data_IF_134047288466
#
_entry.id   IF_134047288466
#
_cell.length_a   1.000
_cell.length_b   1.000
_cell.length_c   1.000
_cell.angle_alpha   90.00
_cell.angle_beta   90.00
_cell.angle_gamma   90.00
#
_symmetry.space_group_name_H-M   'P 1'
#
loop_
_entity.id
_entity.type
_entity.pdbx_description
1 polymer ?
#
# COMPACT_ATOMS: atom_id res chain seq x y z
N UNK A 1 6.56 -11.05 -58.28
CA UNK A 1 6.25 -10.43 -57.11
C UNK A 1 5.15 -11.07 -56.91
N UNK A 2 5.08 -11.95 -55.86
CA UNK A 2 4.01 -12.92 -55.67
C UNK A 2 3.18 -12.83 -54.56
N UNK A 3 2.35 -12.51 -54.63
CA UNK A 3 1.19 -11.96 -52.82
C UNK A 3 1.07 -13.11 -51.78
N UNK A 4 1.51 -13.01 -51.06
CA UNK A 4 1.44 -14.28 -49.65
C UNK A 4 0.10 -14.07 -49.41
N UNK A 5 -0.42 -15.56 -49.76
CA UNK A 5 -2.10 -15.52 -49.34
C UNK A 5 -2.01 -16.14 -47.80
N UNK A 6 -3.06 -15.43 -46.95
CA UNK A 6 -2.85 -15.88 -45.30
C UNK A 6 -3.62 -17.00 -45.25
N UNK A 7 -4.41 -17.97 -46.38
CA UNK A 7 -5.16 -18.70 -46.32
C UNK A 7 -4.63 -20.21 -46.20
N UNK A 8 -3.43 -20.75 -46.12
CA UNK A 8 -2.50 -22.13 -46.22
C UNK A 8 -1.97 -22.88 -44.92
N UNK A 9 -2.39 -22.11 -43.72
CA UNK A 9 -1.97 -23.43 -42.61
C UNK A 9 -3.09 -23.41 -41.26
N UNK A 10 -3.68 -23.89 -42.14
CA UNK A 10 -4.67 -24.49 -41.40
C UNK A 10 -5.24 -25.78 -42.00
N UNK A 11 -4.43 -26.65 -42.07
CA UNK A 11 -5.27 -28.53 -42.37
C UNK A 11 -3.97 -29.46 -42.56
N UNK A 12 -3.51 -30.06 -41.61
CA UNK A 12 -2.74 -31.32 -41.50
C UNK A 12 -2.60 -31.40 -39.71
N UNK A 13 -3.37 -32.12 -38.72
CA UNK A 13 -2.87 -32.86 -38.06
C UNK A 13 -4.39 -33.96 -37.58
N UNK A 14 -4.58 -34.77 -38.14
CA UNK A 14 -5.84 -35.59 -37.56
C UNK A 14 -5.36 -36.60 -37.68
N UNK A 15 -4.83 -37.55 -36.87
CA UNK A 15 -5.28 -38.31 -36.90
C UNK A 15 -3.63 -39.55 -35.97
N UNK A 16 -4.33 -39.90 -34.75
CA UNK A 16 -3.21 -40.90 -33.76
C UNK A 16 -4.04 -41.09 -32.56
N UNK A 17 -5.46 -41.79 -32.36
CA UNK A 17 -5.34 -42.20 -31.53
C UNK A 17 -5.00 -43.09 -30.60
N UNK A 18 -4.80 -43.42 -29.52
CA UNK A 18 -4.55 -44.68 -28.61
C UNK A 18 -4.06 -44.47 -27.65
N UNK A 19 -3.86 -44.87 -26.75
CA UNK A 19 -3.77 -45.74 -25.39
C UNK A 19 -2.05 -44.59 -24.80
N UNK A 20 -2.52 -44.42 -23.77
CA UNK A 20 -1.56 -44.14 -22.30
C UNK A 20 -2.11 -43.61 -21.21
N UNK A 21 -3.10 -43.89 -21.18
CA UNK A 21 -3.75 -43.95 -19.44
C UNK A 21 -3.25 -44.81 -18.66
N UNK A 22 -1.94 -43.70 -17.89
CA UNK A 22 -1.33 -44.07 -16.55
C UNK A 22 -0.45 -43.60 -15.98
N UNK A 23 -0.42 -43.32 -14.56
CA UNK A 23 0.67 -42.66 -13.76
C UNK A 23 1.16 -41.66 -14.22
N UNK A 24 0.68 -40.55 -13.87
CA UNK A 24 1.01 -39.08 -12.95
C UNK A 24 -0.01 -38.85 -11.96
N UNK A 25 -0.21 -39.39 -10.85
CA UNK A 25 -0.56 -39.29 -9.62
C UNK A 25 1.09 -38.62 -8.69
N UNK A 26 1.22 -37.56 -9.67
CA UNK A 26 2.24 -37.19 -8.40
C UNK A 26 1.86 -36.83 -7.06
N UNK A 27 1.83 -37.57 -6.29
CA UNK A 27 1.42 -37.38 -4.71
C UNK A 27 2.13 -35.86 -4.40
N UNK A 28 1.22 -34.55 -4.31
CA UNK A 28 0.87 -34.04 -3.59
C UNK A 28 1.65 -34.02 -1.94
N UNK A 29 3.27 -33.59 -2.32
CA UNK A 29 4.00 -33.94 -0.63
C UNK A 29 2.59 -33.01 0.20
N UNK A 30 2.78 -32.82 2.02
CA UNK A 30 1.89 -32.34 2.21
C UNK A 30 2.26 -30.91 2.04
N UNK A 31 1.45 -30.01 1.86
CA UNK A 31 1.55 -28.35 1.38
C UNK A 31 2.67 -28.38 2.72
N UNK A 32 3.90 -27.57 2.32
CA UNK A 32 4.30 -26.90 3.02
C UNK A 32 3.52 -26.17 4.55
N UNK A 33 3.32 -25.90 5.57
CA UNK A 33 2.93 -25.36 6.80
C UNK A 33 2.97 -23.95 6.58
N UNK A 34 1.96 -22.54 6.13
CA UNK A 34 1.32 -21.65 5.67
C UNK A 34 2.91 -21.16 6.27
N UNK A 35 3.27 -20.23 5.62
CA UNK A 35 4.61 -19.48 6.13
C UNK A 35 4.21 -18.45 6.98
N UNK A 36 4.45 -18.34 7.87
CA UNK A 36 3.86 -17.23 8.81
C UNK A 36 4.16 -15.84 8.29
N UNK A 37 2.83 -14.99 8.09
CA UNK A 37 3.15 -13.62 8.09
C UNK A 37 3.89 -12.90 9.40
N UNK A 38 4.76 -12.10 8.09
CA UNK A 38 5.75 -10.98 9.17
C UNK A 38 4.99 -10.05 8.96
N UNK A 39 4.63 -9.31 8.51
CA UNK A 39 3.36 -8.38 8.61
C UNK A 39 2.75 -7.89 9.69
N UNK A 40 2.41 -6.80 10.46
CA UNK A 40 1.29 -6.60 11.29
C UNK A 40 0.27 -5.47 11.15
N UNK A 41 -0.51 -5.20 11.66
CA UNK A 41 -1.40 -4.65 11.61
C UNK A 41 -1.50 -3.41 12.66
N UNK A 42 -1.56 -2.46 11.72
CA UNK A 42 -1.81 -1.04 12.47
C UNK A 42 -3.01 -0.44 12.38
N UNK A 43 -4.03 0.27 13.45
CA UNK A 43 -4.51 1.34 13.59
C UNK A 43 -3.92 2.61 13.02
N UNK A 44 -4.62 2.97 12.18
CA UNK A 44 -4.76 4.54 11.67
C UNK A 44 -6.05 4.96 11.58
N UNK A 45 -6.52 5.90 12.88
CA UNK A 45 -7.37 6.42 12.85
C UNK A 45 -7.48 7.76 12.39
N UNK A 46 -6.81 8.25 11.61
CA UNK A 46 -7.01 9.41 10.10
C UNK A 46 -7.39 8.69 8.92
N UNK A 47 -6.82 7.48 8.77
CA UNK A 47 -7.68 6.63 7.83
C UNK A 47 -9.10 6.03 7.44
N UNK A 48 -9.23 6.10 8.85
CA UNK A 48 -10.87 5.42 9.22
C UNK A 48 -11.56 7.15 9.05
N UNK A 49 -10.92 8.08 9.05
CA UNK A 49 -11.80 9.30 8.89
C UNK A 49 -12.36 10.00 10.32
N UNK A 50 -11.29 9.15 11.56
CA UNK A 50 -11.19 10.05 12.99
C UNK A 50 -9.74 10.90 13.30
N UNK A 51 -9.95 11.72 14.16
CA UNK A 51 -9.65 12.58 15.59
C UNK A 51 -9.16 11.86 16.82
N UNK A 52 -8.23 11.80 16.87
CA UNK A 52 -7.69 11.18 17.93
C UNK A 52 -6.44 11.41 18.63
N UNK A 53 -6.03 11.34 19.61
CA UNK A 53 -4.21 11.42 19.99
C UNK A 53 -4.04 10.06 20.04
N UNK A 54 -2.35 10.69 20.28
CA UNK A 54 -1.47 9.18 19.91
C UNK A 54 -1.54 8.27 21.19
N UNK A 55 -2.14 8.58 22.32
CA UNK A 55 -2.30 7.99 23.60
C UNK A 55 -3.93 7.32 23.31
N UNK A 56 -4.86 8.15 22.47
CA UNK A 56 -5.78 7.53 22.51
C UNK A 56 -5.84 5.99 21.35
N UNK A 57 -5.21 6.62 20.57
CA UNK A 57 -4.71 5.23 19.12
C UNK A 57 -3.79 4.35 19.70
N UNK A 58 -3.13 3.83 20.77
CA UNK A 58 -2.87 2.99 21.51
C UNK A 58 -3.55 2.16 22.25
N UNK A 59 -4.57 3.20 23.12
CA UNK A 59 -5.50 2.98 24.21
C UNK A 59 -6.87 1.43 23.25
N UNK A 60 -7.30 2.17 21.89
CA UNK A 60 -8.09 1.62 21.39
C UNK A 60 -7.24 0.65 20.46
N UNK A 61 -5.80 0.30 19.78
CA UNK A 61 -5.21 -0.94 19.54
C UNK A 61 -5.06 -1.48 19.88
N UNK A 62 -4.56 -1.66 21.41
CA UNK A 62 -4.51 -2.77 22.74
C UNK A 62 -5.90 -3.22 22.76
N UNK A 63 -7.27 -2.45 22.82
CA UNK A 63 -8.22 -2.55 23.36
C UNK A 63 -8.79 -3.93 22.21
N UNK A 64 -8.54 -3.40 20.68
CA UNK A 64 -9.15 -3.94 19.64
C UNK A 64 -8.34 -5.10 18.80
N UNK A 65 -6.84 -5.16 19.37
CA UNK A 65 -6.03 -6.42 19.51
C UNK A 65 -5.18 -5.57 17.94
N UNK A 66 -5.16 -4.84 17.58
CA UNK A 66 -3.90 -4.28 16.69
C UNK A 66 -2.67 -4.33 17.10
N UNK A 67 -1.75 -4.82 16.35
CA UNK A 67 -0.70 -4.48 16.97
C UNK A 67 0.44 -3.30 16.37
N UNK A 68 -0.24 -2.30 15.92
CA UNK A 68 0.61 -1.13 15.96
C UNK A 68 -0.28 -0.12 15.76
N UNK A 69 0.08 1.52 16.17
CA UNK A 69 -0.45 2.67 15.36
C UNK A 69 0.23 3.61 14.64
N UNK A 70 0.02 4.53 14.42
CA UNK A 70 0.71 5.39 13.54
C UNK A 70 1.56 6.27 14.19
N UNK A 71 2.52 6.49 14.29
CA UNK A 71 3.39 7.73 14.39
C UNK A 71 3.16 8.68 14.48
N UNK A 72 3.17 9.61 15.34
CA UNK A 72 2.91 11.06 15.75
C UNK A 72 4.09 11.79 15.59
N UNK A 73 4.19 12.16 14.61
CA UNK A 73 5.67 12.78 13.98
C UNK A 73 5.78 14.36 15.00
N UNK A 74 4.84 15.23 15.07
CA UNK A 74 4.44 16.38 15.52
C UNK A 74 4.65 16.09 16.99
N UNK A 75 4.25 14.84 17.63
CA UNK A 75 4.66 15.00 19.17
C UNK A 75 5.88 14.25 19.18
N UNK A 76 6.41 13.73 18.50
CA UNK A 76 7.78 13.41 18.69
C UNK A 76 8.53 14.49 18.56
N UNK A 77 8.64 15.32 17.89
CA UNK A 77 8.93 16.60 18.05
C UNK A 77 9.19 17.25 19.45
N UNK A 78 8.26 17.43 19.60
CA UNK A 78 8.32 18.21 21.26
C UNK A 78 8.37 17.16 22.41
N UNK A 79 8.74 15.57 22.42
CA UNK A 79 8.98 15.59 23.62
C UNK A 79 10.39 15.09 23.92
N UNK A 80 11.21 15.48 25.17
CA UNK A 80 12.16 15.29 25.96
C UNK A 80 12.55 13.93 25.19
N UNK A 81 14.03 13.33 25.33
CA UNK A 81 14.32 11.94 24.92
C UNK A 81 13.98 11.43 26.35
N UNK A 82 13.80 11.24 27.61
CA UNK A 82 13.05 10.83 28.30
C UNK A 82 11.40 10.49 28.39
N UNK A 83 10.72 11.55 27.96
CA UNK A 83 9.37 11.25 27.19
C UNK A 83 9.18 10.36 26.37
N UNK A 84 10.10 10.68 25.09
CA UNK A 84 9.90 9.60 24.19
C UNK A 84 10.32 8.33 24.78
N UNK A 85 11.02 8.10 25.43
CA UNK A 85 11.35 7.00 25.54
C UNK A 85 10.80 6.12 26.31
N UNK A 86 10.12 6.86 27.29
CA UNK A 86 8.53 6.20 28.44
C UNK A 86 7.50 5.82 27.45
N UNK A 87 7.51 6.92 26.17
CA UNK A 87 6.14 6.24 25.49
C UNK A 87 6.06 5.66 24.69
N UNK A 88 7.86 4.81 24.11
CA UNK A 88 7.77 3.55 22.98
C UNK A 88 8.13 2.53 24.25
N UNK A 89 8.57 2.71 25.70
CA UNK A 89 9.25 1.55 26.45
C UNK A 89 7.33 1.23 26.85
N UNK A 90 6.05 1.99 26.79
CA UNK A 90 5.01 1.84 26.87
C UNK A 90 4.07 0.87 25.66
N UNK A 91 4.34 1.48 24.70
CA UNK A 91 4.04 0.64 23.29
C UNK A 91 4.88 -0.72 22.84
N UNK A 92 6.19 -0.66 23.45
CA UNK A 92 6.69 -1.88 23.43
C UNK A 92 6.33 -3.08 24.89
N UNK A 93 5.92 -2.51 26.13
CA UNK A 93 4.95 -3.16 26.88
C UNK A 93 3.63 -4.13 26.46
N UNK A 94 2.70 -3.35 25.38
CA UNK A 94 1.60 -3.73 24.75
C UNK A 94 2.02 -4.62 23.59
N UNK A 95 2.90 -4.35 23.58
CA UNK A 95 3.65 -5.37 21.89
C UNK A 95 2.95 -4.66 20.66
N UNK A 96 2.69 -3.37 20.65
CA UNK A 96 2.29 -2.56 19.75
C UNK A 96 3.85 -1.71 18.78
N UNK A 97 3.43 -1.86 17.54
CA UNK A 97 4.92 -1.26 16.92
C UNK A 97 4.10 0.21 16.09
N UNK A 98 5.39 0.92 15.60
CA UNK A 98 5.23 1.83 15.00
C UNK A 98 4.92 1.62 13.63
N UNK A 99 3.74 2.11 12.72
CA UNK A 99 3.42 1.98 11.45
C UNK A 99 4.23 2.66 10.95
N UNK A 100 3.79 3.35 9.32
CA UNK A 100 4.58 4.29 8.06
C UNK A 100 3.94 5.90 8.65
N UNK A 101 4.94 6.86 8.71
CA UNK A 101 4.15 8.07 8.49
C UNK A 101 3.96 8.57 7.11
N UNK A 102 3.10 9.77 7.29
CA UNK A 102 2.98 10.42 6.01
C UNK A 102 4.30 11.23 5.92
N UNK A 103 4.72 10.92 4.59
CA UNK A 103 5.41 12.74 3.93
C UNK A 103 5.01 13.88 4.27
N UNK A 104 5.60 14.55 5.28
CA UNK A 104 4.79 16.53 5.57
C UNK A 104 5.16 16.90 3.97
N UNK A 105 5.56 16.81 3.17
CA UNK A 105 6.13 17.84 1.85
C UNK A 105 4.61 18.01 1.07
N UNK A 106 4.13 18.56 0.50
CA UNK A 106 3.36 19.04 -0.62
C UNK A 106 4.07 18.75 -1.84
N UNK A 107 4.11 18.02 -2.67
CA UNK A 107 5.23 18.00 -3.74
C UNK A 107 4.71 17.67 -4.77
N UNK A 108 3.00 18.20 -5.07
CA UNK A 108 2.29 18.46 -5.84
C UNK A 108 1.57 19.76 -6.44
N UNK A 109 2.10 20.40 -5.35
CA UNK A 109 1.68 21.51 -5.26
C UNK A 109 2.75 22.53 -6.11
N UNK A 110 2.63 24.31 -6.05
CA UNK A 110 3.94 24.98 -6.12
C UNK A 110 4.82 25.14 -5.84
N UNK A 111 6.09 25.03 -6.54
CA UNK A 111 7.24 25.32 -6.22
C UNK A 111 7.59 25.68 -4.64
N UNK A 112 6.81 27.11 -4.65
CA UNK A 112 7.00 27.63 -3.43
C UNK A 112 6.57 26.80 -2.02
N UNK A 113 5.26 25.80 -2.13
CA UNK A 113 5.05 25.11 -1.21
C UNK A 113 5.92 24.14 -1.49
N UNK A 114 6.24 23.11 -2.33
CA UNK A 114 7.04 22.20 -2.18
C UNK A 114 8.44 22.60 -1.66
N UNK A 115 9.23 23.79 -1.94
CA UNK A 115 10.20 23.91 -0.88
C UNK A 115 10.16 24.45 1.01
N UNK A 116 9.13 25.12 0.93
CA UNK A 116 8.72 25.55 2.66
C UNK A 116 8.83 23.65 2.91
N UNK A 117 7.76 23.06 2.06
CA UNK A 117 7.79 21.44 2.76
C UNK A 117 9.02 21.16 2.87
N UNK A 118 9.48 21.23 2.07
CA UNK A 118 11.17 20.65 1.77
C UNK A 118 12.23 21.14 3.04
N UNK A 119 12.14 22.12 3.68
CA UNK A 119 12.54 23.14 4.35
C UNK A 119 12.59 22.41 5.66
N UNK A 120 11.08 21.99 6.19
CA UNK A 120 10.93 20.97 7.16
C UNK A 120 11.66 20.12 7.40
N UNK A 121 11.28 19.33 5.99
CA UNK A 121 11.43 17.84 6.25
C UNK A 121 12.37 17.16 6.81
N UNK A 122 13.98 18.00 6.99
CA UNK A 122 14.86 17.50 8.17
C UNK A 122 14.53 17.77 9.63
N UNK A 123 14.00 18.44 9.96
CA UNK A 123 13.32 17.95 11.06
C UNK A 123 12.00 17.19 11.86
N UNK A 124 11.17 17.17 10.52
CA UNK A 124 9.98 15.92 10.97
C UNK A 124 10.93 14.40 10.68
N UNK A 125 11.94 14.09 9.77
CA UNK A 125 12.91 12.85 9.80
C UNK A 125 13.29 12.63 10.90
N UNK A 126 14.37 13.62 11.12
CA UNK A 126 14.89 13.65 12.71
C UNK A 126 13.94 13.21 13.72
N UNK A 127 12.82 13.76 14.01
CA UNK A 127 11.77 13.23 15.27
C UNK A 127 11.50 12.25 15.06
N UNK A 128 11.11 11.63 13.38
CA UNK A 128 10.61 10.02 13.84
C UNK A 128 11.91 9.07 13.42
N UNK A 129 12.78 9.51 13.26
CA UNK A 129 14.30 8.31 13.05
C UNK A 129 14.39 8.31 15.17
N UNK A 130 14.05 9.61 16.40
CA UNK A 130 14.34 9.62 17.42
C UNK A 130 13.00 8.20 17.69
N UNK A 131 12.08 8.18 17.01
CA UNK A 131 11.17 6.71 17.32
C UNK A 131 11.55 5.42 16.88
N UNK A 132 12.42 5.32 15.77
CA UNK A 132 12.90 4.29 15.35
C UNK A 132 12.06 4.22 13.72
N UNK A 133 11.46 5.25 13.78
CA UNK A 133 10.51 5.11 12.34
C UNK A 133 11.21 4.91 10.96
N UNK A 134 11.32 3.62 10.39
CA UNK A 134 11.64 3.85 9.07
C UNK A 134 11.27 3.75 7.89
N UNK A 135 9.45 4.03 7.73
CA UNK A 135 8.89 3.97 7.10
C UNK A 135 8.12 5.35 6.50
N UNK A 136 7.99 5.91 5.81
CA UNK A 136 7.27 6.64 5.51
C UNK A 136 7.17 6.57 4.03
N UNK A 137 5.35 7.08 3.91
CA UNK A 137 4.40 7.02 2.36
C UNK A 137 3.97 8.18 2.19
N UNK A 138 3.28 8.74 0.94
CA UNK A 138 2.79 9.44 0.23
C UNK A 138 2.27 8.73 -1.20
N UNK A 139 1.22 9.51 -2.05
CA UNK A 139 0.34 9.43 -3.20
C UNK A 139 1.15 10.15 -4.26
N UNK A 140 0.60 9.54 -5.50
CA UNK A 140 0.91 10.39 -6.53
C UNK A 140 -0.74 10.73 -6.84
N UNK A 141 -0.93 11.93 -7.10
CA UNK A 141 -1.91 11.81 -8.57
C UNK A 141 -1.93 11.53 -9.50
N UNK A 142 -3.06 10.83 -9.98
CA UNK A 142 -3.09 10.03 -11.11
C UNK A 142 -3.35 11.03 -12.41
N UNK A 143 -3.18 12.23 -12.05
CA UNK A 143 -3.53 13.01 -13.69
C UNK A 143 -3.02 14.59 -13.18
N UNK A 144 -3.60 15.37 -14.17
CA UNK A 144 -3.37 16.66 -14.29
C UNK A 144 -4.02 17.79 -15.22
N UNK A 145 -4.63 18.52 -15.43
CA UNK A 145 -5.18 19.71 -16.49
C UNK A 145 -3.87 20.38 -17.34
N UNK A 146 -2.62 20.88 -15.99
CA UNK A 146 -1.85 21.27 -16.47
C UNK A 146 -0.50 20.77 -17.27
N UNK A 147 -0.16 19.55 -16.57
CA UNK A 147 1.06 18.84 -17.01
C UNK A 147 1.24 17.99 -17.52
N UNK A 148 1.70 17.90 -18.79
CA UNK A 148 2.00 16.69 -19.87
C UNK A 148 1.87 15.62 -19.06
N UNK A 149 2.16 14.01 -19.23
CA UNK A 149 2.73 12.91 -18.47
C UNK A 149 4.14 13.62 -18.74
N UNK A 150 4.86 13.80 -19.08
CA UNK A 150 6.50 13.42 -19.31
C UNK A 150 6.67 14.83 -18.13
N UNK A 151 6.38 16.47 -18.19
CA UNK A 151 6.77 16.96 -17.75
C UNK A 151 6.29 16.69 -16.24
N UNK A 152 4.60 16.63 -16.11
CA UNK A 152 5.02 15.80 -14.52
C UNK A 152 5.69 14.55 -13.65
N UNK A 153 5.94 13.70 -14.85
CA UNK A 153 7.04 12.60 -14.53
C UNK A 153 8.52 13.68 -14.19
N UNK A 154 8.55 14.22 -14.65
CA UNK A 154 9.96 14.76 -14.13
C UNK A 154 9.75 15.63 -12.97
N UNK A 155 8.54 16.51 -12.39
CA UNK A 155 8.65 16.98 -11.67
C UNK A 155 8.72 16.39 -10.66
N UNK A 156 7.69 15.29 -10.53
CA UNK A 156 7.43 13.94 -9.27
C UNK A 156 9.11 13.70 -9.09
N UNK A 157 9.70 12.99 -9.70
CA UNK A 157 11.01 12.42 -10.22
C UNK A 157 11.96 13.44 -9.57
N UNK A 158 12.24 15.26 -9.79
CA UNK A 158 13.04 15.68 -9.07
C UNK A 158 12.85 15.66 -7.61
N UNK A 159 11.57 16.36 -7.35
CA UNK A 159 10.61 16.72 -5.78
C UNK A 159 11.19 15.90 -4.98
N UNK A 160 10.41 14.27 -5.65
CA UNK A 160 10.44 13.15 -4.78
C UNK A 160 12.11 12.75 -4.51
N UNK A 161 12.90 13.03 -5.31
CA UNK A 161 14.95 12.58 -5.20
C UNK A 161 14.92 13.58 -4.19
N UNK A 162 14.66 14.86 -3.97
CA UNK A 162 14.94 15.84 -2.78
C UNK A 162 14.96 15.01 -1.44
N UNK A 163 13.70 14.72 -1.34
CA UNK A 163 12.31 14.12 -0.39
C UNK A 163 13.18 12.82 0.04
N UNK A 164 13.78 11.98 -0.79
CA UNK A 164 14.20 10.61 -0.29
C UNK A 164 15.64 10.96 0.42
N UNK A 165 16.32 11.76 -0.46
CA UNK A 165 17.69 12.07 -0.19
C UNK A 165 17.51 12.12 1.29
N UNK A 166 16.66 13.60 1.79
CA UNK A 166 16.50 13.82 3.60
C UNK A 166 15.98 12.78 4.00
N UNK A 167 15.02 12.08 3.59
CA UNK A 167 14.71 11.06 4.45
C UNK A 167 15.91 9.84 4.69
N UNK A 168 16.83 9.35 3.35
CA UNK A 168 17.84 8.88 3.52
C UNK A 168 18.87 8.92 4.79
N UNK A 169 19.41 10.51 5.32
CA UNK A 169 20.07 10.58 5.63
C UNK A 169 19.94 10.58 7.27
N UNK A 170 18.52 10.14 7.59
CA UNK A 170 17.90 9.19 8.91
C UNK A 170 17.59 7.95 9.07
N UNK A 171 17.99 7.50 7.58
CA UNK A 171 18.09 6.03 7.56
C UNK A 171 16.43 5.55 7.41
N UNK A 172 15.38 6.32 6.78
CA UNK A 172 14.60 6.05 6.15
C UNK A 172 13.94 5.71 4.84
N UNK A 173 12.79 4.87 4.44
CA UNK A 173 12.33 4.46 3.16
C UNK A 173 11.37 5.33 3.07
N UNK A 174 11.40 6.17 1.63
CA UNK A 174 9.95 6.37 0.95
C UNK A 174 8.89 5.76 0.18
N UNK A 175 8.03 5.37 0.50
CA UNK A 175 6.94 4.76 -0.07
C UNK A 175 6.00 5.53 -1.07
N UNK A 176 5.61 5.00 -1.91
CA UNK A 176 5.12 5.85 -2.88
C UNK A 176 3.76 4.98 -3.53
N UNK A 177 2.72 5.45 -3.38
CA UNK A 177 1.21 5.11 -3.84
C UNK A 177 1.08 5.17 -5.32
N UNK A 178 0.25 4.40 -6.01
CA UNK A 178 -0.05 4.78 -7.72
C UNK A 178 -1.88 4.48 -7.24
N UNK A 179 -2.44 5.70 -7.63
CA UNK A 179 -3.62 5.70 -7.69
C UNK A 179 -4.87 5.04 -8.73
N UNK A 180 -5.37 3.86 -8.90
CA UNK A 180 -5.87 3.38 -10.21
C UNK A 180 -7.29 3.50 -10.49
N UNK A 181 -8.09 3.87 -10.02
CA UNK A 181 -9.62 3.97 -10.34
C UNK A 181 -9.65 5.09 -11.03
N UNK A 182 -10.18 4.53 -12.71
CA UNK A 182 -10.48 5.31 -13.90
C UNK A 182 -11.18 6.71 -13.79
N UNK A 183 -12.09 6.51 -12.97
CA UNK A 183 -12.58 7.15 -12.54
C UNK A 183 -12.04 8.50 -11.89
N UNK A 184 -10.41 8.78 -11.52
CA UNK A 184 -9.91 9.24 -11.39
C UNK A 184 -8.73 9.45 -12.44
N UNK A 185 -8.24 8.87 -12.89
CA UNK A 185 -7.22 9.17 -13.76
C UNK A 185 -7.54 9.93 -15.20
N UNK A 186 -8.88 9.34 -15.03
CA UNK A 186 -9.59 9.95 -16.35
C UNK A 186 -10.27 11.42 -15.86
N UNK A 187 -10.08 12.15 -14.92
CA UNK A 187 -10.79 12.98 -14.57
C UNK A 187 -10.19 14.67 -15.18
N UNK A 188 -9.24 14.74 -15.44
CA UNK A 188 -8.47 15.49 -16.12
C UNK A 188 -8.16 15.28 -17.59
N UNK A 189 -7.23 16.70 -17.74
CA UNK A 189 -6.44 16.50 -19.40
C UNK A 189 -5.64 15.44 -19.35
N UNK A 190 -4.81 15.45 -19.01
CA UNK A 190 -3.40 14.26 -18.96
C UNK A 190 -3.38 13.52 -17.83
N UNK A 191 -3.71 12.15 -18.12
CA UNK A 191 -3.42 10.94 -17.15
C UNK A 191 -1.73 11.03 -16.86
N UNK A 192 -2.11 10.18 -15.64
CA UNK A 192 -0.68 9.84 -14.93
C UNK A 192 -0.34 8.91 -13.93
N UNK A 193 0.07 8.63 -13.59
CA UNK A 193 0.43 7.21 -13.24
C UNK A 193 -0.14 6.48 -12.44
N UNK A 194 -1.20 5.36 -12.57
CA UNK A 194 -1.98 4.74 -11.65
C UNK A 194 -1.62 3.29 -12.13
N UNK A 195 -0.31 2.64 -12.48
CA UNK A 195 -0.42 1.32 -12.21
C UNK A 195 1.06 0.79 -11.27
N UNK A 196 1.45 0.05 -11.23
CA UNK A 196 2.70 -0.50 -10.16
C UNK A 196 3.56 -0.54 -11.40
N UNK A 197 3.60 -0.85 -13.01
CA UNK A 197 4.54 -0.59 -13.88
C UNK A 197 5.16 0.82 -13.85
N UNK A 198 3.68 1.85 -14.17
CA UNK A 198 4.53 3.22 -14.24
C UNK A 198 5.35 3.52 -13.23
N UNK A 199 4.73 2.83 -11.49
CA UNK A 199 4.91 3.28 -10.22
C UNK A 199 6.97 3.13 -10.04
N UNK A 200 7.27 2.01 -10.89
CA UNK A 200 8.30 1.05 -10.88
C UNK A 200 8.83 2.33 -12.15
N UNK A 201 8.96 2.66 -12.97
CA UNK A 201 9.50 3.67 -13.62
C UNK A 201 9.98 4.82 -13.18
N UNK A 202 8.53 5.36 -12.56
CA UNK A 202 8.63 6.85 -11.70
C UNK A 202 10.52 6.34 -10.46
N UNK A 203 10.30 5.31 -9.45
CA UNK A 203 11.03 4.71 -8.58
C UNK A 203 12.68 4.45 -9.63
N UNK A 204 12.69 4.29 -10.53
CA UNK A 204 14.03 4.31 -10.96
C UNK A 204 14.34 5.51 -11.47
N UNK A 205 13.58 6.59 -12.48
CA UNK A 205 13.70 7.78 -12.15
C UNK A 205 14.10 8.95 -11.32
N UNK A 206 13.69 8.13 -10.04
CA UNK A 206 13.86 9.27 -9.17
C UNK A 206 15.13 8.90 -8.84
N UNK A 207 15.89 7.18 -8.54
CA UNK A 207 17.07 7.07 -8.25
C UNK A 207 18.19 6.61 -7.37
N UNK A 208 16.98 6.78 -6.24
CA UNK A 208 17.67 6.60 -4.51
C UNK A 208 17.54 5.27 -4.04
N UNK A 209 18.18 5.00 -3.45
CA UNK A 209 18.22 3.33 -2.69
C UNK A 209 16.96 3.19 -1.97
N UNK A 210 16.79 4.21 -1.09
CA UNK A 210 15.28 4.10 -0.03
C UNK A 210 14.28 4.37 -0.15
N UNK A 211 13.96 3.88 -1.94
CA UNK A 211 12.40 4.13 -2.36
C UNK A 211 11.52 2.60 -2.24
N UNK A 212 10.43 2.69 -2.80
CA UNK A 212 9.89 1.30 -2.61
C UNK A 212 8.16 1.94 -2.91
N UNK A 213 7.28 1.18 -2.72
CA UNK A 213 5.73 1.07 -3.14
C UNK A 213 5.06 1.29 -1.57
N UNK A 214 4.16 2.59 -1.71
CA UNK A 214 2.93 1.94 -0.56
C UNK A 214 1.44 1.19 -1.26
N UNK A 215 1.85 -0.04 -1.31
CA UNK A 215 0.68 -0.84 -1.68
C UNK A 215 -1.04 -1.20 -1.36
N UNK A 216 -2.19 -0.21 -2.18
CA UNK A 216 -3.01 -0.76 -1.52
C UNK A 216 -3.99 -1.71 -2.47
N UNK A 217 -4.69 -2.29 -2.19
CA UNK A 217 -5.55 -3.45 -2.63
C UNK A 217 -6.42 -3.16 -3.55
N UNK A 218 -7.20 -2.32 -3.04
CA UNK A 218 -7.61 -1.19 -3.92
C UNK A 218 -7.67 -0.62 -5.28
N UNK A 219 -6.40 0.14 -5.10
CA UNK A 219 -5.53 0.52 -6.55
C UNK A 219 -4.98 -0.59 -7.13
N UNK A 220 -4.33 -1.96 -6.94
CA UNK A 220 -3.89 -3.56 -7.07
C UNK A 220 -5.15 -3.53 -7.85
N UNK A 221 -6.39 -3.73 -7.22
CA UNK A 221 -7.36 -4.01 -8.30
C UNK A 221 -8.33 -3.17 -9.19
N UNK A 222 -8.25 -1.78 -9.07
CA UNK A 222 -8.52 -1.23 -9.89
C UNK A 222 -7.59 -0.94 -11.19
N UNK A 223 -6.33 -1.51 -11.25
CA UNK A 223 -5.14 -1.47 -11.91
C UNK A 223 -5.32 -2.55 -13.03
N UNK A 224 -6.36 -3.59 -12.22
CA UNK A 224 -6.69 -4.84 -12.93
C UNK A 224 -5.29 -5.79 -12.77
N UNK A 225 -4.48 -5.32 -11.99
CA UNK A 225 -3.13 -6.30 -11.59
C UNK A 225 -3.57 -7.43 -10.93
N UNK A 226 -1.91 -8.43 -10.74
CA UNK A 226 -2.13 -9.83 -10.13
C UNK A 226 -1.24 -9.93 -9.38
N UNK A 227 -1.53 -11.37 -8.64
CA UNK A 227 -0.60 -11.49 -7.66
C UNK A 227 1.11 -11.39 -8.10
N UNK A 228 1.13 -11.87 -9.17
CA UNK A 228 2.56 -11.87 -9.53
C UNK A 228 3.46 -10.85 -10.44
N UNK A 229 2.73 -9.78 -9.95
CA UNK A 229 2.95 -8.38 -10.38
C UNK A 229 3.69 -7.67 -8.95
N UNK A 230 2.63 -8.11 -7.65
CA UNK A 230 3.34 -8.04 -6.76
C UNK A 230 4.80 -8.99 -5.95
N UNK A 231 4.98 -10.02 -6.24
CA UNK A 231 5.58 -11.47 -6.35
C UNK A 231 6.87 -10.54 -7.28
N UNK A 232 6.92 -9.83 -7.70
CA UNK A 232 8.10 -8.98 -8.45
C UNK A 232 8.81 -7.97 -7.59
N UNK A 233 8.34 -7.57 -6.45
CA UNK A 233 8.82 -6.72 -5.51
C UNK A 233 9.47 -7.60 -4.67
N UNK A 234 10.71 -7.01 -4.15
CA UNK A 234 10.99 -7.37 -3.18
C UNK A 234 10.53 -6.40 -1.29
N UNK A 235 10.45 -7.53 -0.44
CA UNK A 235 9.72 -7.26 0.85
C UNK A 235 10.80 -5.63 1.54
N UNK A 236 11.68 -5.12 0.48
CA UNK A 236 12.40 -4.10 1.37
C UNK A 236 11.77 -3.13 0.50
N UNK A 237 11.29 -3.59 -0.94
CA UNK A 237 10.33 -2.85 -1.75
C UNK A 237 9.36 -2.00 -1.37
N UNK A 238 8.78 -3.16 -0.62
CA UNK A 238 7.13 -2.57 -0.05
C UNK A 238 7.49 -1.74 1.45
N UNK A 239 6.78 -0.40 1.19
CA UNK A 239 6.73 0.31 2.37
C UNK A 239 5.64 0.28 3.43
N UNK A 240 4.81 0.31 2.91
CA UNK A 240 3.29 -0.13 3.72
C UNK A 240 2.41 -0.45 2.72
N UNK A 241 1.13 -1.13 3.24
CA UNK A 241 0.03 -1.79 2.76
C UNK A 241 -1.25 -1.11 3.24
N UNK A 242 -1.97 -0.51 2.90
CA UNK A 242 -3.24 -0.65 2.74
C UNK A 242 -4.55 -1.67 1.98
N UNK A 243 -5.12 -2.33 3.33
CA UNK A 243 -6.07 -3.16 2.55
C UNK A 243 -7.72 -2.46 2.85
N UNK A 244 -8.22 -2.50 1.72
CA UNK A 244 -9.29 -2.41 1.27
C UNK A 244 -10.28 -3.28 0.59
N UNK A 245 -11.80 -3.13 0.28
CA UNK A 245 -12.50 -4.05 -0.53
C UNK A 245 -13.47 -3.09 -1.15
N UNK A 246 -13.49 -3.47 -2.45
CA UNK A 246 -14.66 -2.59 -3.40
C UNK A 246 -16.29 -3.20 -3.71
N UNK A 247 -16.84 -2.18 -3.62
CA UNK A 247 -18.32 -2.01 -3.55
C UNK A 247 -18.60 -2.72 -5.16
N UNK A 248 -19.38 -3.31 -5.27
CA UNK A 248 -20.01 -4.42 -6.46
C UNK A 248 -20.27 -3.74 -7.37
N UNK A 249 -19.49 -3.18 -7.98
CA UNK A 249 -19.49 -2.28 -9.16
C UNK A 249 -18.55 -2.30 -10.46
N UNK A 250 -18.72 -2.33 -11.63
CA UNK A 250 -18.03 -2.25 -12.34
C UNK A 250 -16.62 -1.62 -12.35
N UNK A 251 -15.38 -1.66 -13.00
CA UNK A 251 -14.31 -0.96 -12.88
C UNK A 251 -14.14 0.76 -13.00
N UNK A 252 -14.86 1.15 -13.97
CA UNK A 252 -15.21 2.07 -15.20
C UNK A 252 -15.71 3.21 -13.98
N UNK A 253 -16.96 2.36 -12.67
CA UNK A 253 -17.99 3.13 -11.88
C UNK A 253 -16.83 3.39 -10.25
N UNK A 254 -15.98 2.46 -10.36
CA UNK A 254 -15.34 2.75 -9.01
C UNK A 254 -14.89 3.93 -8.69
N UNK A 255 -14.91 4.52 -7.74
CA UNK A 255 -14.80 5.92 -7.19
C UNK A 255 -13.99 5.82 -5.54
N UNK A 256 -12.97 6.73 -5.80
CA UNK A 256 -11.75 6.36 -5.11
C UNK A 256 -12.05 6.57 -3.55
N UNK A 257 -13.05 7.84 -3.52
CA UNK A 257 -13.70 8.08 -1.98
C UNK A 257 -14.51 7.23 -1.18
N UNK A 258 -15.14 5.88 -2.21
CA UNK A 258 -15.75 4.96 -1.91
C UNK A 258 -15.18 3.32 -1.36
N UNK A 259 -14.63 3.05 -1.35
CA UNK A 259 -14.41 1.44 -0.69
C UNK A 259 -15.18 1.24 0.42
N UNK A 260 -14.57 -0.30 0.63
CA UNK A 260 -15.50 -1.03 1.55
C UNK A 260 -14.46 -1.80 2.29
N UNK A 261 -14.62 -2.24 3.61
CA UNK A 261 -13.79 -2.71 4.66
C UNK A 261 -13.35 -3.90 3.95
N UNK A 262 -12.00 -4.32 4.41
CA UNK A 262 -11.74 -5.88 4.13
C UNK A 262 -12.55 -6.80 4.29
N UNK A 263 -12.28 -7.39 2.90
CA UNK A 263 -13.30 -8.76 2.81
C UNK A 263 -14.73 -8.63 3.50
N UNK A 264 -15.26 -7.28 3.11
CA UNK A 264 -16.67 -6.87 3.22
C UNK A 264 -17.50 -7.65 2.16
N UNK A 265 -16.85 -7.61 0.67
CA UNK A 265 -17.88 -7.41 0.01
C UNK A 265 -17.14 -8.80 -1.03
N UNK A 266 -16.26 -9.40 -0.91
CA UNK A 266 -15.26 -10.21 -1.80
C UNK A 266 -15.05 -9.74 -3.67
N UNK A 267 -15.18 -8.82 -3.58
CA UNK A 267 -14.78 -8.08 -4.64
C UNK A 267 -13.35 -8.45 -5.15
N UNK A 268 -12.65 -7.60 -4.14
CA UNK A 268 -10.87 -8.02 -4.66
C UNK A 268 -10.92 -8.83 -3.73
N UNK A 269 -9.55 -9.81 -4.50
CA UNK A 269 -9.27 -11.40 -4.68
C UNK A 269 -8.22 -11.35 -3.53
N UNK A 270 -8.50 -10.79 -2.27
CA UNK A 270 -8.13 -10.15 -1.27
C UNK A 270 -6.74 -11.68 -0.50
N UNK A 271 -7.46 -12.91 -0.80
CA UNK A 271 -6.37 -13.50 -0.41
C UNK A 271 -5.52 -13.95 -1.48
N UNK A 272 -5.55 -13.81 -2.81
CA UNK A 272 -4.44 -13.92 -3.63
C UNK A 272 -3.48 -12.48 -3.48
N UNK A 273 -4.07 -11.26 -2.87
CA UNK A 273 -2.86 -10.11 -2.34
C UNK A 273 -2.51 -10.44 -1.73
N UNK A 274 -2.75 -10.72 -0.28
CA UNK A 274 -2.14 -11.34 0.99
C UNK A 274 -1.21 -12.44 1.10
N UNK A 275 -1.87 -13.01 -0.42
CA UNK A 275 -0.49 -14.35 -0.29
C UNK A 275 0.41 -14.36 -0.88
N UNK A 276 0.28 -13.13 -1.63
CA UNK A 276 1.86 -12.53 -2.45
C UNK A 276 2.67 -11.58 -1.69
N UNK A 277 2.03 -11.03 -0.36
CA UNK A 277 2.62 -10.29 0.47
C UNK A 277 3.38 -11.22 1.57
N UNK A 278 2.90 -12.69 1.46
CA UNK A 278 3.43 -13.52 2.79
C UNK A 278 4.40 -14.20 1.49
N UNK A 279 4.15 -14.57 0.59
CA UNK A 279 5.33 -15.24 -0.66
C UNK A 279 6.83 -14.51 -0.86
N UNK A 280 6.45 -12.70 -0.89
CA UNK A 280 7.64 -12.19 -0.79
C UNK A 280 8.44 -11.69 0.55
N UNK A 281 7.82 -12.19 1.57
CA UNK A 281 8.37 -12.30 3.02
C UNK A 281 8.06 -10.59 3.72
N UNK A 282 7.25 -10.08 3.13
CA UNK A 282 6.90 -8.71 3.79
C UNK A 282 6.76 -8.94 5.33
N UNK A 283 7.65 -7.72 6.15
CA UNK A 283 7.89 -7.35 7.15
C UNK A 283 6.89 -6.18 7.86
N UNK A 284 5.95 -5.30 7.42
CA UNK A 284 5.78 -4.07 7.54
C UNK A 284 4.18 -3.51 7.75
N UNK A 285 4.32 -2.85 7.99
CA UNK A 285 2.57 -2.58 8.10
C UNK A 285 1.76 -2.19 7.68
N UNK A 286 0.40 -3.35 7.66
CA UNK A 286 -1.14 -3.33 6.93
C UNK A 286 -2.24 -2.50 7.77
N UNK A 287 -2.63 -1.83 7.37
CA UNK A 287 -3.70 -1.05 7.71
C UNK A 287 -5.39 -0.78 6.50
N UNK A 288 -6.08 -0.33 7.36
CA UNK A 288 -7.28 0.00 6.14
C UNK A 288 -7.73 1.32 6.39
N UNK A 289 -7.77 1.78 5.05
CA UNK A 289 -8.47 2.59 4.22
C UNK A 289 -9.59 2.82 3.86
N UNK A 290 -10.62 2.71 3.99
CA UNK A 290 -11.99 2.63 3.72
C UNK A 290 -12.93 3.86 2.88
N UNK A 291 -12.84 5.05 3.35
CA UNK A 291 -13.24 6.12 3.08
C UNK A 291 -14.49 5.63 2.67
N UNK A 292 -15.04 4.83 3.66
CA UNK A 292 -16.48 4.39 3.93
C UNK A 292 -17.26 5.78 4.76
N UNK A 293 -18.01 6.10 4.20
CA UNK A 293 -19.15 7.01 5.03
C UNK A 293 -20.03 6.39 5.68
N UNK A 294 -20.71 5.27 5.71
CA UNK A 294 -21.06 4.47 7.01
C UNK A 294 -20.20 4.44 8.05
N UNK A 295 -18.95 3.77 7.79
CA UNK A 295 -18.21 4.08 8.85
C UNK A 295 -17.90 5.39 9.79
N UNK A 296 -17.58 5.80 9.02
CA UNK A 296 -17.37 7.68 9.78
C UNK A 296 -18.57 8.08 10.45
N UNK A 297 -19.99 7.28 9.93
CA UNK A 297 -21.02 8.35 10.45
C UNK A 297 -21.14 7.05 12.45
N UNK A 298 -20.42 5.87 11.93
CA UNK A 298 -20.19 4.97 13.62
C UNK A 298 -19.69 6.18 14.79
N UNK A 299 -20.11 6.05 16.09
CA UNK A 299 -19.14 6.14 17.07
C UNK A 299 -18.17 5.54 17.00
N UNK A 300 -16.83 6.07 17.27
CA UNK A 300 -15.63 5.92 16.35
C UNK A 300 -14.86 4.78 17.28
N UNK A 301 -15.42 4.17 18.56
CA UNK A 301 -14.70 2.78 19.02
C UNK A 301 -15.35 1.56 18.57
N UNK A 302 -16.90 1.73 17.61
CA UNK A 302 -17.71 1.01 17.03
C UNK A 302 -16.78 0.95 15.65
N UNK A 303 -16.30 1.92 15.28
CA UNK A 303 -15.88 1.68 13.84
C UNK A 303 -14.21 0.98 14.04
N UNK A 304 -13.43 1.54 14.53
CA UNK A 304 -12.36 0.95 15.29
C UNK A 304 -12.49 -0.62 15.40
N UNK A 305 -13.66 -1.54 15.96
CA UNK A 305 -14.20 -2.87 16.62
C UNK A 305 -14.44 -3.10 14.95
N UNK A 306 -15.16 -3.04 14.24
CA UNK A 306 -15.53 -3.09 12.44
C UNK A 306 -14.43 -3.46 11.99
N UNK A 307 -13.30 -2.19 11.80
CA UNK A 307 -12.08 -2.32 11.12
C UNK A 307 -11.43 -3.93 11.60
N UNK A 308 -10.78 -3.93 12.82
CA UNK A 308 -10.47 -5.19 13.40
C UNK A 308 -10.79 -6.28 12.68
N UNK A 309 -12.27 -6.41 12.92
CA UNK A 309 -13.11 -7.74 13.12
C UNK A 309 -12.70 -8.01 11.19
N UNK A 310 -12.79 -6.92 10.37
CA UNK A 310 -12.53 -6.95 8.93
C UNK A 310 -11.55 -7.35 8.81
N UNK A 311 -10.49 -6.63 9.06
CA UNK A 311 -8.53 -7.66 8.91
C UNK A 311 -8.80 -8.84 9.17
N UNK A 312 -9.53 -8.84 10.37
CA UNK A 312 -9.39 -10.85 11.02
C UNK A 312 -10.19 -11.69 9.72
N UNK A 313 -11.17 -11.12 9.70
CA UNK A 313 -11.77 -11.99 7.88
C UNK A 313 -11.20 -11.82 7.06
N UNK A 314 -10.58 -11.03 6.17
CA UNK A 314 -9.49 -10.72 5.14
C UNK A 314 -8.02 -11.70 5.71
N UNK A 315 -8.00 -11.89 6.96
CA UNK A 315 -6.72 -12.96 6.77
C UNK A 315 -6.93 -13.61 7.15
N UNK A 316 -8.47 -14.44 7.73
CA UNK A 316 -8.69 -15.75 7.76
C UNK A 316 -9.41 -16.32 6.26
N UNK A 317 -9.75 -15.23 5.46
CA UNK A 317 -10.21 -15.89 4.54
C UNK A 317 -9.08 -16.10 3.24
N UNK A 318 -7.59 -15.29 3.72
CA UNK A 318 -6.26 -15.96 2.92
C UNK A 318 -5.36 -16.99 3.89
N UNK A 319 -6.50 -17.61 4.75
CA UNK A 319 -5.37 -18.41 5.40
C UNK A 319 -4.51 -18.30 6.54
N UNK A 320 -4.18 -16.68 6.67
CA UNK A 320 -3.45 -16.11 7.60
C UNK A 320 -4.13 -16.16 8.76
N UNK A 321 -2.60 -16.33 9.84
CA UNK A 321 -3.44 -16.41 11.46
C UNK A 321 -3.09 -14.87 11.79
N UNK A 322 -4.35 -14.26 12.43
CA UNK A 322 -4.09 -12.43 13.03
C UNK A 322 -3.06 -12.88 14.07
#
# INVERSE_FOLDING_TARGET
METLNRRKFILRTAAGAGALEAANALASGPADPPSARKFYTVLSLGRLGFRGTFDESVALAEQYGFEGVDPDEGLFARLSDDELKRKLDDLASKKLRLGAAGLPVEFREDEATFDEGLKRLPDAAKALARADVKRVSTWVLPSSNELTYLQNFRVHACRLRECARVLADHGQRLGLEYVAPRTFWRSERHPFIHTLSEMKELLVAIGTTNLGVQLDSWHWYNAEETASGVETLKASEIITVDLNDAPRLPLDQQVDDYRELPAATGVIPIKEFLGALVEVGYDGPVQAEPFNAQLRAMPRDQAVAATAEALRKAFAAAGITY
#
